data_IF_048494859217
#
_entry.id   IF_048494859217
#
_cell.length_a   1.000
_cell.length_b   1.000
_cell.length_c   1.000
_cell.angle_alpha   90.00
_cell.angle_beta   90.00
_cell.angle_gamma   90.00
#
_symmetry.space_group_name_H-M   'P 1'
#
loop_
_entity.id
_entity.type
_entity.pdbx_description
1 polymer ?
#
# COMPACT_ATOMS: atom_id res chain seq x y z
N UNK A 1 -16.28 -11.54 1.33
CA UNK A 1 -16.04 -10.69 0.28
C UNK A 1 -17.05 -10.89 -0.72
N UNK A 2 -17.59 -9.86 -1.43
CA UNK A 2 -18.75 -9.69 -2.20
C UNK A 2 -17.85 -10.38 -4.17
N UNK A 3 -16.86 -10.15 -4.18
CA UNK A 3 -15.86 -10.04 -5.26
C UNK A 3 -14.85 -11.41 -5.01
N UNK A 4 -15.23 -12.42 -5.86
CA UNK A 4 -14.36 -13.54 -6.23
C UNK A 4 -13.19 -13.07 -6.76
N UNK A 5 -11.75 -13.07 -5.73
CA UNK A 5 -10.40 -12.90 -5.90
C UNK A 5 -9.49 -13.67 -5.50
N UNK A 6 -8.25 -13.47 -6.58
CA UNK A 6 -6.46 -13.86 -6.00
C UNK A 6 -5.40 -13.15 -5.93
N UNK A 7 -4.79 -12.95 -5.06
CA UNK A 7 -3.94 -12.10 -5.23
C UNK A 7 -4.28 -10.36 -4.35
N UNK A 8 -5.33 -10.42 -3.58
CA UNK A 8 -5.53 -8.88 -3.22
C UNK A 8 -4.67 -8.47 -1.69
N UNK A 9 -4.42 -7.22 -1.52
CA UNK A 9 -3.69 -6.58 -0.79
C UNK A 9 -4.79 -6.35 0.32
N UNK A 10 -4.85 -6.47 1.26
CA UNK A 10 -5.31 -6.11 3.19
C UNK A 10 -4.52 -5.26 4.29
N UNK A 11 -5.49 -4.65 4.63
CA UNK A 11 -4.81 -3.67 5.84
C UNK A 11 -5.80 -3.19 6.06
N UNK A 12 -5.63 -3.41 7.35
CA UNK A 12 -6.34 -2.42 9.07
C UNK A 12 -6.32 -1.09 9.01
N UNK A 13 -7.38 -0.38 8.99
CA UNK A 13 -7.66 0.76 9.36
C UNK A 13 -8.12 0.90 10.08
N UNK A 14 -7.65 1.42 11.88
CA UNK A 14 -7.68 1.95 13.23
C UNK A 14 -9.33 2.50 12.76
N UNK A 15 -10.79 2.03 13.80
CA UNK A 15 -11.68 2.66 13.98
C UNK A 15 -12.80 2.55 12.60
N UNK A 16 -12.12 1.95 11.17
CA UNK A 16 -13.08 2.14 9.47
C UNK A 16 -13.18 -0.15 9.69
N UNK A 17 -12.32 -0.54 10.14
CA UNK A 17 -12.08 -2.19 9.48
C UNK A 17 -11.14 -2.20 8.44
N UNK A 18 -11.58 -3.65 8.53
CA UNK A 18 -9.91 -4.36 6.90
C UNK A 18 -10.69 -3.73 5.35
N UNK A 19 -9.67 -3.00 4.90
CA UNK A 19 -9.69 -2.58 3.41
C UNK A 19 -9.17 -3.74 2.50
N UNK A 20 -9.69 -4.54 1.62
CA UNK A 20 -9.32 -5.36 0.75
C UNK A 20 -8.95 -4.35 -0.79
N UNK A 21 -7.78 -5.06 -1.34
CA UNK A 21 -7.42 -3.78 -2.39
C UNK A 21 -7.12 -4.87 -3.58
N UNK A 22 -7.40 -4.83 -4.73
CA UNK A 22 -7.18 -5.05 -6.11
C UNK A 22 -6.98 -6.53 -6.04
N UNK A 23 -6.60 -7.08 -6.51
CA UNK A 23 -6.02 -8.61 -7.11
C UNK A 23 -6.87 -9.16 -8.09
N UNK A 24 -7.15 -10.00 -8.36
CA UNK A 24 -7.18 -10.69 -9.95
C UNK A 24 -8.67 -11.78 -9.69
N UNK A 25 -9.45 -11.23 -10.43
CA UNK A 25 -10.84 -12.11 -10.48
C UNK A 25 -11.07 -13.11 -11.51
N UNK A 26 -11.93 -13.97 -10.98
CA UNK A 26 -12.06 -15.56 -11.75
C UNK A 26 -11.84 -15.29 -13.30
N UNK A 27 -12.40 -13.87 -14.22
CA UNK A 27 -12.41 -14.13 -15.31
C UNK A 27 -10.62 -13.35 -15.99
N UNK A 28 -9.60 -13.57 -15.10
CA UNK A 28 -8.59 -13.74 -15.00
C UNK A 28 -7.86 -11.98 -14.79
N UNK A 29 -9.01 -11.11 -15.26
CA UNK A 29 -8.91 -9.42 -15.10
C UNK A 29 -7.82 -8.89 -13.99
N UNK A 30 -7.16 -7.91 -13.91
CA UNK A 30 -6.92 -7.56 -12.67
C UNK A 30 -7.88 -6.31 -12.18
N UNK A 31 -8.58 -6.14 -10.93
CA UNK A 31 -9.39 -5.21 -10.51
C UNK A 31 -8.19 -3.88 -9.67
N UNK A 32 -9.24 -3.10 -9.79
CA UNK A 32 -9.28 -1.70 -9.24
C UNK A 32 -9.87 -1.56 -8.21
N UNK A 33 -10.78 -2.48 -7.67
CA UNK A 33 -11.86 -2.60 -6.95
C UNK A 33 -11.33 -3.00 -5.44
N UNK A 34 -12.16 -2.02 -4.55
CA UNK A 34 -11.17 -1.64 -3.06
C UNK A 34 -13.24 -2.40 -2.10
N UNK A 35 -12.74 -3.13 -1.25
CA UNK A 35 -14.17 -3.49 -0.69
C UNK A 35 -13.63 -3.59 0.88
N UNK A 36 -14.51 -2.81 1.63
CA UNK A 36 -14.71 -2.79 2.82
C UNK A 36 -14.79 -3.83 4.00
N UNK A 37 -14.20 -4.37 4.81
CA UNK A 37 -14.66 -5.65 5.73
C UNK A 37 -15.10 -4.62 7.16
N UNK A 38 -16.35 -4.85 7.70
CA UNK A 38 -16.53 -4.56 9.09
C UNK A 38 -16.90 -5.48 9.69
N UNK A 39 -16.27 -5.90 11.44
CA UNK A 39 -16.54 -6.30 12.25
C UNK A 39 -17.52 -5.84 13.24
N UNK A 40 -18.66 -5.76 13.96
CA UNK A 40 -19.29 -4.93 15.50
C UNK A 40 -19.92 -6.02 15.82
N UNK A 41 -19.79 -6.02 16.91
CA UNK A 41 -20.55 -6.47 17.98
C UNK A 41 -20.76 -7.89 17.43
N UNK A 42 -20.19 -8.66 16.69
CA UNK A 42 -20.31 -9.96 16.02
C UNK A 42 -21.02 -10.10 14.93
N UNK A 43 -21.46 -8.91 14.74
CA UNK A 43 -21.88 -9.09 12.97
C UNK A 43 -21.07 -8.54 11.64
N UNK A 44 -20.83 -9.32 10.60
CA UNK A 44 -19.66 -8.80 9.80
C UNK A 44 -19.95 -8.54 8.19
N UNK A 45 -20.35 -7.27 7.96
CA UNK A 45 -20.26 -6.81 7.13
C UNK A 45 -19.29 -6.41 5.74
N UNK A 46 -19.53 -6.50 4.64
CA UNK A 46 -18.80 -5.87 3.51
C UNK A 46 -19.75 -5.22 2.81
N UNK A 47 -18.88 -3.71 2.28
CA UNK A 47 -19.21 -2.24 1.43
C UNK A 47 -18.39 -2.40 0.51
N UNK A 48 -18.72 -1.97 -0.40
CA UNK A 48 -17.98 -1.34 -1.39
C UNK A 48 -17.28 -0.15 -1.23
N UNK A 49 -16.33 0.11 -1.55
CA UNK A 49 -15.44 1.44 -1.19
C UNK A 49 -14.85 2.29 -2.65
N UNK A 50 -14.54 3.03 -2.61
CA UNK A 50 -13.38 3.81 -3.60
C UNK A 50 -12.81 3.08 -4.38
N UNK A 51 -12.51 2.73 -5.74
CA UNK A 51 -12.01 2.41 -6.40
C UNK A 51 -10.47 3.19 -6.80
N UNK A 52 -9.43 1.84 -6.48
CA UNK A 52 -8.35 2.87 -7.24
C UNK A 52 -8.37 2.92 -8.30
N UNK A 53 -7.64 3.97 -8.70
CA UNK A 53 -7.36 4.67 -9.90
C UNK A 53 -6.67 3.35 -11.51
N UNK A 54 -5.95 2.89 -10.43
CA UNK A 54 -5.23 1.36 -11.13
C UNK A 54 -5.62 0.62 -10.84
N UNK A 55 -5.89 -0.79 -11.76
CA UNK A 55 -5.87 -1.93 -11.14
C UNK A 55 -4.19 -2.51 -10.97
N UNK A 56 -4.61 -3.78 -9.73
CA UNK A 56 -3.27 -4.25 -9.16
C UNK A 56 -3.55 -5.67 -9.09
N UNK A 57 -2.78 -6.46 -9.00
CA UNK A 57 -2.54 -7.99 -8.61
C UNK A 57 -1.69 -8.06 -8.00
N UNK A 58 -1.70 -8.47 -6.77
CA UNK A 58 -1.00 -8.59 -5.63
C UNK A 58 -0.12 -7.07 -5.42
N UNK A 59 -0.70 -5.87 -4.65
CA UNK A 59 -0.57 -5.03 -4.27
C UNK A 59 0.13 -5.10 -3.22
N UNK A 60 1.05 -4.31 -2.80
CA UNK A 60 1.66 -3.76 -1.63
C UNK A 60 1.26 -3.14 -0.91
N UNK A 61 0.08 -3.26 0.87
CA UNK A 61 -0.63 -1.95 1.00
C UNK A 61 -0.27 -1.84 2.49
N UNK A 62 0.21 -0.48 2.77
CA UNK A 62 -0.12 0.05 4.44
C UNK A 62 -0.89 0.60 5.02
N UNK A 63 -1.23 1.06 6.35
CA UNK A 63 -2.07 2.39 6.93
C UNK A 63 -1.03 2.97 7.50
N UNK A 64 -0.79 4.31 6.82
CA UNK A 64 0.05 4.96 7.77
C UNK A 64 -0.31 6.46 7.73
N UNK A 65 0.00 7.39 8.56
CA UNK A 65 -0.29 8.50 9.22
C UNK A 65 -1.87 8.84 8.42
N UNK A 66 -3.34 8.15 8.66
CA UNK A 66 -4.51 8.33 8.35
C UNK A 66 -4.48 8.58 6.98
N UNK A 67 -3.58 7.70 5.84
CA UNK A 67 -4.12 6.65 5.04
C UNK A 67 -3.22 5.80 4.49
N UNK A 68 -4.31 5.10 3.24
CA UNK A 68 -3.84 3.55 3.00
C UNK A 68 -2.98 3.83 1.84
N UNK A 69 -1.81 3.85 2.13
CA UNK A 69 -0.83 3.60 0.69
C UNK A 69 -1.20 1.93 0.02
N UNK A 70 -1.00 2.01 -1.48
CA UNK A 70 -1.04 0.97 -2.11
C UNK A 70 0.14 0.98 -3.24
N UNK A 71 1.19 0.16 -3.31
CA UNK A 71 2.00 0.10 -4.03
C UNK A 71 1.93 -1.30 -5.25
N UNK A 72 2.39 -0.71 -6.55
CA UNK A 72 3.30 -2.32 -7.33
C UNK A 72 1.69 -3.32 -7.66
N UNK A 73 2.47 -3.87 -8.44
CA UNK A 73 1.48 -4.85 -8.85
C UNK A 73 2.38 -5.92 -10.34
N UNK A 74 1.68 -7.04 -10.34
CA UNK A 74 2.32 -8.08 -10.98
C UNK A 74 1.94 -8.18 -12.05
N UNK A 75 1.01 -7.61 -12.54
CA UNK A 75 0.55 -7.89 -14.13
C UNK A 75 0.62 -6.55 -14.93
N UNK A 76 0.79 -5.42 -14.34
CA UNK A 76 0.90 -4.60 -15.01
C UNK A 76 1.74 -4.05 -15.32
N UNK A 77 2.42 -2.28 -15.58
CA UNK A 77 3.43 -1.92 -15.26
C UNK A 77 3.66 -1.60 -14.39
N UNK A 78 5.15 -1.74 -13.61
CA UNK A 78 5.84 -1.89 -11.90
C UNK A 78 5.40 -0.68 -11.75
N UNK A 79 4.73 0.46 -11.61
CA UNK A 79 5.41 2.13 -12.03
C UNK A 79 4.67 2.92 -11.20
N UNK A 80 3.26 2.46 -10.76
CA UNK A 80 2.56 3.25 -10.18
C UNK A 80 2.55 3.08 -8.30
N UNK A 81 2.68 3.98 -7.76
CA UNK A 81 2.36 3.95 -6.14
C UNK A 81 0.77 5.39 -6.18
N UNK A 82 -0.03 4.74 -5.51
CA UNK A 82 -1.41 5.15 -4.80
C UNK A 82 -1.73 5.55 -3.80
N UNK A 83 -1.95 6.48 -2.91
CA UNK A 83 -2.51 6.52 -1.84
C UNK A 83 -4.26 6.77 -1.87
N UNK A 84 -4.91 5.84 -0.79
CA UNK A 84 -6.47 6.70 -0.43
C UNK A 84 -6.38 7.53 -0.11
N UNK A 85 -6.05 8.82 -0.03
CA UNK A 85 -6.45 10.14 0.76
C UNK A 85 -5.41 11.08 -0.29
N UNK A 86 -6.45 11.92 -1.16
CA UNK A 86 -6.06 13.14 -1.84
C UNK A 86 -4.57 13.45 -2.11
N UNK A 87 -3.48 13.58 -2.93
CA UNK A 87 -2.51 14.28 -3.64
C UNK A 87 -1.84 12.73 -4.77
N UNK A 88 -1.22 13.11 -5.73
CA UNK A 88 -1.05 12.42 -6.79
C UNK A 88 1.08 12.30 -5.94
N UNK A 89 1.36 11.10 -6.31
CA UNK A 89 2.64 10.81 -6.14
C UNK A 89 3.53 9.34 -6.54
N UNK A 90 4.17 9.40 -7.72
CA UNK A 90 4.38 8.37 -8.43
C UNK A 90 5.64 8.29 -8.89
N UNK A 91 6.10 7.16 -8.12
CA UNK A 91 7.81 6.85 -7.94
C UNK A 91 7.64 5.35 -8.33
N UNK A 92 8.82 4.97 -8.76
CA UNK A 92 8.86 3.43 -9.22
C UNK A 92 9.32 2.32 -8.77
N UNK A 93 9.27 0.84 -8.98
CA UNK A 93 9.83 -0.34 -8.80
C UNK A 93 8.66 -1.30 -8.45
N UNK A 94 8.95 -2.75 -8.64
CA UNK A 94 8.71 -4.16 -8.08
C UNK A 94 8.25 -3.63 -6.71
N UNK A 95 7.18 -3.16 -5.65
CA UNK A 95 7.53 -3.54 -4.56
C UNK A 95 7.19 -4.16 -3.90
N UNK A 96 7.82 -5.46 -2.92
CA UNK A 96 7.29 -6.15 -2.39
C UNK A 96 7.03 -6.26 -0.67
N UNK A 97 7.33 -5.16 -0.18
CA UNK A 97 6.80 -4.93 1.20
C UNK A 97 6.70 -3.42 1.50
N UNK A 98 5.61 -2.90 2.13
CA UNK A 98 5.57 -2.18 2.80
C UNK A 98 5.81 -1.97 4.03
N UNK A 99 6.12 -1.24 4.94
CA UNK A 99 5.99 -1.05 6.69
C UNK A 99 6.01 0.26 7.36
N UNK A 100 5.05 0.64 7.76
CA UNK A 100 5.10 1.82 8.97
C UNK A 100 5.79 1.49 10.53
N UNK A 101 7.13 2.16 10.57
CA UNK A 101 7.79 1.84 11.99
C UNK A 101 7.86 3.42 12.37
N UNK A 102 7.29 3.71 13.77
CA UNK A 102 7.30 5.04 14.11
C UNK A 102 6.45 6.00 12.93
N UNK A 103 7.17 7.06 12.71
CA UNK A 103 6.60 8.32 11.80
C UNK A 103 7.81 8.36 10.29
N UNK A 104 7.68 7.37 10.23
CA UNK A 104 8.48 6.63 8.65
C UNK A 104 7.44 5.24 8.22
N UNK A 105 7.20 5.57 7.15
CA UNK A 105 7.13 4.56 5.97
C UNK A 105 8.25 4.08 5.18
N UNK A 106 8.68 2.98 5.45
CA UNK A 106 9.36 2.13 4.03
C UNK A 106 9.03 1.22 3.13
N UNK A 107 9.32 1.35 2.28
CA UNK A 107 9.01 0.08 1.04
C UNK A 107 10.11 -0.05 0.53
N UNK A 108 10.67 -1.87 0.08
CA UNK A 108 11.23 -2.53 -0.54
C UNK A 108 11.05 -2.58 -1.89
N UNK A 109 11.99 -2.17 -2.55
CA UNK A 109 11.53 -2.92 -4.31
C UNK A 109 12.88 -4.24 -4.72
N UNK A 110 12.41 -4.14 -5.59
CA UNK A 110 13.04 -5.34 -6.38
C UNK A 110 14.87 -5.02 -6.37
N UNK A 111 15.51 -5.86 -5.81
CA UNK A 111 16.98 -5.57 -5.88
C UNK A 111 17.50 -5.37 -4.31
N UNK A 112 16.46 -5.38 -3.65
CA UNK A 112 16.90 -4.99 -2.08
C UNK A 112 17.28 -3.31 -1.81
N UNK A 113 16.74 -2.72 -2.39
CA UNK A 113 16.29 -1.07 -2.27
C UNK A 113 15.33 -0.99 -1.60
N UNK A 114 15.77 0.01 -0.10
CA UNK A 114 14.71 0.12 1.02
C UNK A 114 14.65 2.08 0.88
N UNK A 115 13.03 2.79 0.41
CA UNK A 115 13.32 3.61 0.67
C UNK A 115 12.37 4.19 1.26
N UNK A 116 12.26 5.25 1.56
CA UNK A 116 11.64 5.51 2.83
C UNK A 116 10.62 7.37 2.15
N UNK A 117 9.05 7.19 2.63
CA UNK A 117 8.73 8.10 2.50
C UNK A 117 9.04 9.62 2.87
N UNK A 118 9.62 10.27 2.03
CA UNK A 118 9.93 11.86 2.56
C UNK A 118 8.74 12.75 2.13
N UNK A 119 8.43 13.51 3.82
CA UNK A 119 7.34 14.22 3.96
C UNK A 119 7.53 15.57 3.49
N UNK A 120 7.04 16.56 2.85
CA UNK A 120 6.99 17.70 2.65
C UNK A 120 7.31 18.66 4.31
N UNK A 121 8.45 19.22 3.89
CA UNK A 121 8.51 20.24 4.78
C UNK A 121 7.66 21.23 5.18
N UNK A 122 7.31 21.68 6.54
CA UNK A 122 5.78 22.62 6.08
C UNK A 122 6.34 24.31 5.88
N UNK A 123 7.65 24.33 5.23
CA UNK A 123 8.37 25.88 5.34
C UNK A 123 8.83 25.79 3.93
N UNK A 124 7.74 26.00 2.78
CA UNK A 124 8.24 27.01 1.95
C UNK A 124 6.78 27.00 0.32
N UNK A 125 6.25 28.18 0.21
CA UNK A 125 5.62 28.48 -0.78
C UNK A 125 5.25 27.69 -1.26
N UNK A 126 3.93 27.29 -1.82
CA UNK A 126 3.13 27.60 -2.86
C UNK A 126 2.80 26.70 -4.09
N UNK A 127 3.94 25.49 -3.64
CA UNK A 127 3.58 24.51 -5.14
C UNK A 127 4.07 22.81 -4.53
N UNK A 128 2.85 22.27 -4.82
CA UNK A 128 3.35 20.72 -4.88
C UNK A 128 3.37 19.90 -2.58
N UNK A 129 2.35 19.33 -2.89
CA UNK A 129 2.54 18.41 -1.28
C UNK A 129 3.31 17.37 -2.15
N UNK A 130 4.20 17.27 -2.93
CA UNK A 130 5.03 16.12 -3.59
C UNK A 130 6.18 15.33 -2.85
N UNK A 131 5.02 14.26 -2.44
CA UNK A 131 5.18 12.97 -1.82
C UNK A 131 6.74 12.24 -2.19
N UNK A 132 8.04 11.96 -1.54
CA UNK A 132 8.91 11.70 -2.36
C UNK A 132 9.45 10.90 -2.16
N UNK A 133 10.02 9.58 -2.28
CA UNK A 133 10.49 8.27 -1.60
C UNK A 133 12.68 8.78 -1.76
N UNK A 134 13.07 8.37 -0.79
CA UNK A 134 14.38 8.85 -0.71
C UNK A 134 15.08 7.11 -0.38
N UNK A 135 16.11 6.71 -1.75
CA UNK A 135 16.84 5.43 -0.64
C UNK A 135 17.48 5.69 0.68
N UNK A 136 17.29 4.54 1.29
CA UNK A 136 18.45 4.50 2.62
C UNK A 136 18.94 3.57 2.49
N UNK A 137 18.75 2.55 1.84
CA UNK A 137 19.84 1.20 2.03
C UNK A 137 19.31 0.12 1.13
N UNK A 138 20.42 -0.25 0.67
CA UNK A 138 20.36 -1.61 -0.03
C UNK A 138 20.35 -3.17 0.84
N UNK A 139 19.27 -4.10 1.04
CA UNK A 139 19.38 -5.20 1.42
C UNK A 139 19.82 -6.33 0.55
N UNK A 140 21.28 -7.14 0.58
CA UNK A 140 21.60 -8.04 -0.11
C UNK A 140 20.52 -8.90 -1.07
N UNK A 141 20.40 -9.01 -2.23
CA UNK A 141 19.56 -9.40 -3.21
C UNK A 141 19.61 -11.01 -2.90
N UNK A 142 18.37 -11.38 -3.19
CA UNK A 142 18.57 -13.11 -2.78
C UNK A 142 17.21 -13.92 -2.88
N UNK A 143 15.87 -13.45 -2.13
CA UNK A 143 14.95 -13.76 -1.70
C UNK A 143 13.92 -13.01 -1.61
N UNK A 144 12.47 -12.99 -1.68
CA UNK A 144 11.62 -12.81 -0.99
C UNK A 144 11.47 -11.95 -0.20
N UNK A 145 11.82 -10.44 -0.10
CA UNK A 145 11.98 -9.30 1.02
C UNK A 145 10.72 -9.18 1.43
N UNK A 146 10.47 -9.32 3.47
CA UNK A 146 9.58 -8.90 3.74
C UNK A 146 9.65 -8.35 5.03
N UNK A 147 9.52 -6.64 5.17
CA UNK A 147 9.76 -6.05 6.27
C UNK A 147 9.07 -6.79 7.43
N UNK A 148 9.46 -6.61 8.82
CA UNK A 148 8.96 -7.23 9.36
C UNK A 148 9.00 -6.00 10.97
N UNK A 149 8.22 -5.18 11.65
CA UNK A 149 8.58 -4.80 13.21
C UNK A 149 8.39 -5.50 13.67
N UNK A 150 9.55 -5.49 14.44
CA UNK A 150 9.82 -6.70 15.92
C UNK A 150 9.88 -5.27 17.07
N UNK A 151 8.44 -5.66 18.15
CA UNK A 151 8.76 -4.84 19.09
C UNK A 151 9.34 -5.41 19.81
N UNK A 152 10.26 -4.52 20.24
CA UNK A 152 11.14 -4.87 21.60
C UNK A 152 10.18 -4.11 22.91
N UNK A 153 9.99 -4.48 23.61
CA UNK A 153 9.48 -4.86 24.70
C UNK A 153 10.85 -4.10 25.44
N UNK A 154 10.61 -2.36 25.85
CA UNK A 154 11.49 -1.91 26.97
C UNK A 154 10.79 -2.06 28.10
#
# INVERSE_FOLDING_TARGET
>A
MPTGRVGSGAVNVPDLGVLVLGGRGADKKVLNVVELFQSFAGKSTWCSFTPMLAARNRPVVEFFQGCVYVAGSRDTSPHTAEFLSITNGRQGGNLYSMQAVRDHLYVVAKGGNVYELEMPHEENDGNQNDHSWRLRFQVKSGLNLRLLKVLVNA
#
